data_IF_864080604500
#
_entry.id   IF_864080604500
#
_cell.length_a   1.000
_cell.length_b   1.000
_cell.length_c   1.000
_cell.angle_alpha   90.00
_cell.angle_beta   90.00
_cell.angle_gamma   90.00
#
_symmetry.space_group_name_H-M   'P 1'
#
loop_
_entity.id
_entity.type
_entity.pdbx_description
1 polymer ?
#
# COMPACT_ATOMS: atom_id res chain seq x y z
N UNK A 1 13.37 -12.12 -13.31
CA UNK A 1 14.87 -12.67 -13.28
C UNK A 1 15.26 -14.06 -13.88
N UNK A 2 16.20 -13.58 -15.01
CA UNK A 2 16.61 -15.03 -15.58
C UNK A 2 17.50 -15.74 -14.87
N UNK A 3 16.97 -17.19 -14.58
CA UNK A 3 18.01 -17.96 -14.00
C UNK A 3 18.62 -18.70 -14.93
N UNK A 4 20.12 -18.18 -14.66
CA UNK A 4 21.52 -18.38 -15.31
C UNK A 4 22.26 -19.34 -14.16
N UNK A 5 23.49 -20.16 -14.98
CA UNK A 5 24.44 -20.63 -13.86
C UNK A 5 25.73 -19.54 -14.46
N UNK A 6 25.98 -19.40 -12.89
CA UNK A 6 27.43 -18.23 -12.31
C UNK A 6 28.59 -19.46 -12.44
N UNK A 7 29.36 -19.62 -13.31
CA UNK A 7 30.67 -20.28 -12.82
C UNK A 7 31.39 -19.17 -11.68
N UNK A 8 31.69 -19.45 -10.53
CA UNK A 8 32.84 -19.49 -9.63
C UNK A 8 33.72 -19.96 -10.36
N UNK A 9 35.10 -18.86 -10.75
CA UNK A 9 36.37 -18.59 -10.65
C UNK A 9 37.08 -18.58 -9.44
N UNK A 10 37.91 -19.74 -8.95
CA UNK A 10 38.64 -19.80 -7.88
C UNK A 10 40.21 -19.40 -8.12
N UNK A 11 40.60 -18.31 -7.40
CA UNK A 11 42.03 -17.60 -7.76
C UNK A 11 42.60 -18.54 -6.60
N UNK A 12 44.03 -19.47 -6.26
CA UNK A 12 44.63 -19.85 -5.29
C UNK A 12 45.47 -18.68 -5.03
N UNK A 13 45.25 -17.79 -3.82
CA UNK A 13 45.77 -16.64 -3.14
C UNK A 13 46.86 -17.58 -2.99
N UNK A 14 48.06 -17.23 -3.19
CA UNK A 14 49.73 -16.89 -3.04
C UNK A 14 49.61 -18.54 -2.30
N UNK A 15 49.93 -19.53 -3.08
CA UNK A 15 50.34 -20.81 -2.19
C UNK A 15 51.40 -20.69 -1.57
N UNK A 16 51.08 -20.53 0.04
CA UNK A 16 52.42 -20.81 1.14
C UNK A 16 52.12 -22.44 1.27
N UNK A 17 53.32 -22.76 0.74
CA UNK A 17 53.82 -24.17 0.75
C UNK A 17 52.95 -24.90 2.13
N UNK A 18 51.71 -26.12 2.23
CA UNK A 18 51.73 -26.31 3.85
C UNK A 18 50.20 -25.95 3.95
N UNK A 19 49.43 -27.15 3.11
CA UNK A 19 47.96 -27.15 3.17
C UNK A 19 47.43 -28.35 3.50
N UNK A 20 47.18 -29.35 4.32
CA UNK A 20 46.83 -30.87 4.20
C UNK A 20 45.93 -31.55 3.59
N UNK A 21 46.48 -32.53 3.11
CA UNK A 21 45.40 -33.07 2.00
C UNK A 21 44.50 -33.53 2.99
N UNK A 22 43.08 -33.33 2.62
CA UNK A 22 41.71 -33.90 3.30
C UNK A 22 40.91 -32.90 3.99
N UNK A 23 40.64 -32.08 3.20
CA UNK A 23 40.12 -30.64 3.93
C UNK A 23 39.06 -30.73 2.86
N UNK A 24 37.69 -30.67 3.18
CA UNK A 24 37.08 -30.27 2.30
C UNK A 24 36.80 -28.37 2.14
N UNK A 25 37.25 -28.18 1.20
CA UNK A 25 37.10 -26.70 1.07
C UNK A 25 35.60 -26.06 0.79
N UNK A 26 35.20 -25.69 2.14
CA UNK A 26 33.73 -24.88 2.35
C UNK A 26 33.75 -23.83 1.88
N UNK A 27 33.09 -23.13 0.61
CA UNK A 27 32.51 -21.64 0.51
C UNK A 27 31.12 -21.54 1.00
N UNK A 28 30.44 -20.45 1.80
CA UNK A 28 29.52 -20.29 1.91
C UNK A 28 28.53 -19.96 0.89
N UNK A 29 27.82 -20.76 0.19
CA UNK A 29 27.06 -20.76 -0.97
C UNK A 29 26.75 -19.36 -1.24
N UNK A 30 26.80 -18.34 -2.02
CA UNK A 30 26.36 -16.96 -2.28
C UNK A 30 25.00 -16.93 -2.18
N UNK A 31 24.53 -15.91 -1.54
CA UNK A 31 23.72 -15.15 -1.24
C UNK A 31 22.58 -14.67 -2.40
N UNK A 32 21.50 -15.31 -2.93
CA UNK A 32 21.07 -14.24 -4.35
C UNK A 32 20.28 -13.64 -3.69
N UNK A 33 20.55 -11.54 -3.53
CA UNK A 33 19.28 -11.29 -3.42
C UNK A 33 18.45 -10.34 -4.41
N UNK A 34 17.38 -10.97 -4.35
CA UNK A 34 16.38 -10.51 -5.17
C UNK A 34 15.81 -8.92 -4.78
N UNK A 35 15.96 -7.44 -5.59
CA UNK A 35 16.01 -6.15 -5.05
C UNK A 35 14.29 -6.14 -5.97
N UNK A 36 13.56 -5.25 -5.07
CA UNK A 36 12.13 -5.08 -5.86
C UNK A 36 12.46 -3.23 -6.17
N UNK A 37 11.90 -2.57 -7.29
CA UNK A 37 11.91 -1.29 -7.25
C UNK A 37 10.46 -0.70 -6.61
N UNK A 38 11.12 0.45 -6.65
CA UNK A 38 9.43 1.01 -6.01
C UNK A 38 8.22 1.06 -6.46
N UNK A 39 6.98 0.41 -5.34
CA UNK A 39 5.88 0.05 -6.29
C UNK A 39 5.94 -1.43 -6.22
N UNK A 40 7.00 -2.06 -5.78
CA UNK A 40 6.73 -3.68 -5.57
C UNK A 40 6.92 -3.75 -4.11
N UNK A 41 6.44 -5.04 -3.80
CA UNK A 41 7.01 -5.77 -2.37
C UNK A 41 7.46 -6.89 -2.79
N UNK A 42 7.91 -7.93 -2.03
CA UNK A 42 8.68 -8.77 -2.38
C UNK A 42 7.76 -10.18 -1.51
N UNK A 43 7.44 -10.64 -2.66
CA UNK A 43 6.11 -11.73 -2.61
C UNK A 43 7.12 -13.69 -2.10
N UNK A 44 7.30 -14.26 -1.14
CA UNK A 44 8.56 -15.43 -0.71
C UNK A 44 7.42 -16.36 -1.29
N UNK A 45 7.48 -16.96 -2.56
CA UNK A 45 6.59 -18.57 -2.60
C UNK A 45 7.45 -19.56 -2.88
N UNK A 46 7.28 -20.67 -2.59
CA UNK A 46 8.04 -21.89 -2.38
C UNK A 46 8.85 -22.08 -3.83
N UNK A 47 9.02 -21.15 -4.91
CA UNK A 47 9.63 -21.22 -6.26
C UNK A 47 10.71 -19.96 -5.99
N UNK A 48 10.62 -19.72 -5.08
CA UNK A 48 11.76 -18.19 -4.79
C UNK A 48 11.03 -16.91 -4.75
N UNK A 49 11.72 -15.91 -4.82
CA UNK A 49 11.35 -14.87 -4.23
C UNK A 49 11.06 -13.92 -5.79
N UNK A 50 9.79 -13.49 -5.86
CA UNK A 50 9.37 -12.28 -6.66
C UNK A 50 8.78 -10.89 -6.25
N UNK A 51 8.47 -9.92 -6.87
CA UNK A 51 7.87 -8.67 -7.17
C UNK A 51 6.83 -8.87 -7.91
N UNK A 52 6.21 -8.39 -6.92
CA UNK A 52 4.58 -7.98 -7.09
C UNK A 52 4.54 -6.36 -6.77
N UNK A 53 2.79 -5.96 -7.17
CA UNK A 53 2.55 -4.80 -7.77
C UNK A 53 1.75 -4.78 -5.72
N UNK A 54 2.81 -3.08 -5.19
CA UNK A 54 2.07 -2.53 -4.26
C UNK A 54 0.37 -2.43 -3.98
N UNK A 55 -0.20 -3.70 -3.49
CA UNK A 55 -1.83 -3.14 -3.25
C UNK A 55 -2.21 -2.30 -2.69
N UNK A 56 -3.20 -2.16 -2.90
CA UNK A 56 -4.21 -0.30 -2.82
C UNK A 56 -3.90 -1.14 -1.40
N UNK A 57 -4.30 0.59 -0.83
CA UNK A 57 -4.03 0.66 1.17
C UNK A 57 -2.59 0.64 1.51
N UNK A 58 -1.56 0.43 0.75
CA UNK A 58 -0.25 0.36 1.19
C UNK A 58 1.07 1.30 0.03
N UNK A 59 1.78 1.10 0.38
CA UNK A 59 2.83 1.78 -0.19
C UNK A 59 4.47 0.96 0.36
N UNK A 60 4.97 0.60 -0.84
CA UNK A 60 6.12 -0.01 -0.76
C UNK A 60 7.39 0.70 -1.27
N UNK A 61 8.15 1.16 -0.81
CA UNK A 61 9.72 1.87 -1.57
C UNK A 61 10.58 1.54 -2.26
N UNK A 62 10.17 -0.04 -2.00
CA UNK A 62 10.77 -1.66 -2.48
C UNK A 62 11.62 -1.69 -2.07
N UNK A 63 12.98 -2.16 -2.60
CA UNK A 63 14.56 -2.96 -2.01
C UNK A 63 14.89 -3.97 -1.80
N UNK A 64 15.57 -4.75 -0.94
CA UNK A 64 16.06 -6.01 -0.43
C UNK A 64 15.36 -6.25 0.68
N UNK A 65 14.43 -7.42 0.92
CA UNK A 65 14.24 -8.21 1.99
C UNK A 65 14.97 -8.26 2.79
N UNK A 66 14.92 -7.90 3.91
CA UNK A 66 15.84 -7.79 5.13
C UNK A 66 16.37 -6.21 5.79
N UNK A 67 15.52 -5.41 4.88
CA UNK A 67 15.52 -4.01 5.46
C UNK A 67 14.45 -4.88 6.83
N UNK A 68 14.76 -4.58 8.45
CA UNK A 68 14.43 -4.11 9.72
C UNK A 68 12.79 -3.69 9.17
N UNK A 69 11.74 -3.29 8.44
CA UNK A 69 10.40 -3.80 8.31
C UNK A 69 9.63 -4.51 8.43
N UNK A 70 8.89 -4.61 9.50
CA UNK A 70 8.26 -5.75 10.07
C UNK A 70 7.11 -6.30 9.48
N UNK A 71 7.33 -6.22 7.64
CA UNK A 71 5.88 -6.92 7.19
C UNK A 71 6.46 -6.80 5.65
N UNK A 72 7.22 -7.63 5.06
CA UNK A 72 7.08 -8.04 3.28
C UNK A 72 7.47 -6.95 2.28
N UNK A 73 8.19 -5.57 3.02
CA UNK A 73 8.26 -4.81 2.42
C UNK A 73 7.29 -3.60 1.88
N UNK A 74 6.09 -3.79 2.48
CA UNK A 74 4.82 -3.10 2.56
C UNK A 74 4.44 -2.13 3.51
N UNK A 75 3.46 -1.00 3.44
CA UNK A 75 3.26 -0.16 4.48
C UNK A 75 2.28 0.23 4.47
N UNK A 76 1.10 -0.58 5.39
CA UNK A 76 0.04 0.13 5.44
C UNK A 76 -0.62 1.99 5.37
N UNK A 77 -1.39 2.38 4.66
CA UNK A 77 -1.63 3.66 4.42
C UNK A 77 -2.10 4.32 6.18
N UNK A 78 -2.36 5.07 6.36
CA UNK A 78 -3.19 5.65 7.78
C UNK A 78 -4.25 5.40 7.81
N UNK A 79 -5.20 5.32 8.75
CA UNK A 79 -6.55 5.28 9.16
C UNK A 79 -7.19 6.03 8.37
N UNK A 80 -8.43 5.59 7.63
CA UNK A 80 -8.94 6.45 6.55
C UNK A 80 -8.02 7.18 5.49
N UNK A 81 -7.31 6.50 5.24
CA UNK A 81 -6.67 6.83 4.00
C UNK A 81 -6.19 5.90 2.91
N UNK A 82 -6.05 5.56 1.89
CA UNK A 82 -5.74 4.83 0.71
C UNK A 82 -4.61 5.34 -0.35
N UNK A 83 -4.67 4.26 -1.42
CA UNK A 83 -3.71 4.71 -2.90
C UNK A 83 -5.02 4.63 -3.66
N UNK A 84 -4.60 5.81 -4.89
CA UNK A 84 -5.57 5.65 -6.24
C UNK A 84 -5.36 4.37 -6.99
N UNK A 85 -4.57 3.76 -6.63
CA UNK A 85 -4.38 2.15 -7.30
C UNK A 85 -3.36 1.50 -6.48
N UNK A 86 -3.36 -0.12 -7.14
CA UNK A 86 -1.77 -0.47 -7.18
C UNK A 86 -0.66 0.14 -7.81
N UNK A 87 0.64 0.02 -6.98
CA UNK A 87 1.71 0.32 -7.03
C UNK A 87 2.46 1.69 -6.70
N UNK A 88 1.52 1.98 -5.33
CA UNK A 88 2.32 2.92 -4.45
C UNK A 88 3.83 2.50 -3.95
N UNK A 89 4.48 3.65 -4.07
CA UNK A 89 5.90 3.83 -3.61
C UNK A 89 6.11 4.48 -2.13
N UNK A 90 5.63 5.34 -1.70
CA UNK A 90 5.79 5.95 -0.50
C UNK A 90 4.45 6.82 -0.03
N UNK A 91 4.77 6.64 1.07
CA UNK A 91 3.71 7.48 2.07
C UNK A 91 2.90 8.61 1.55
N UNK A 92 3.42 9.19 0.77
CA UNK A 92 2.89 10.49 -0.26
C UNK A 92 1.91 9.95 -0.74
N UNK A 93 1.33 8.66 -1.50
CA UNK A 93 1.04 8.20 -2.58
C UNK A 93 -0.60 7.71 -1.63
N UNK A 94 -0.25 7.72 -0.35
CA UNK A 94 -1.53 7.30 0.83
C UNK A 94 -2.38 8.60 0.51
N UNK A 95 -3.74 9.10 -0.12
CA UNK A 95 -4.29 10.37 0.41
C UNK A 95 -5.86 9.60 0.69
N UNK A 96 -6.22 10.78 1.63
CA UNK A 96 -7.76 10.44 2.02
C UNK A 96 -8.97 9.61 1.53
N UNK A 97 -9.31 8.89 1.93
CA UNK A 97 -10.32 8.04 1.34
C UNK A 97 -11.35 8.72 0.68
N UNK A 98 -12.84 8.00 0.07
CA UNK A 98 -13.77 8.84 -0.55
C UNK A 98 -14.24 9.20 0.72
N UNK A 99 -15.43 10.01 1.18
CA UNK A 99 -15.84 10.42 1.95
C UNK A 99 -15.41 10.93 3.27
N UNK A 100 -13.57 11.31 2.68
CA UNK A 100 -13.05 11.88 3.77
C UNK A 100 -11.91 13.27 3.95
N UNK A 101 -12.05 13.80 4.37
CA UNK A 101 -11.42 15.29 4.26
C UNK A 101 -9.92 15.09 4.49
N UNK A 102 -8.81 15.94 4.53
CA UNK A 102 -7.66 16.19 5.09
C UNK A 102 -7.95 16.84 6.15
N UNK A 103 -7.83 17.00 7.11
CA UNK A 103 -8.07 18.10 8.64
C UNK A 103 -6.55 17.83 8.91
N UNK A 104 -5.20 18.30 8.81
CA UNK A 104 -4.20 18.70 9.51
C UNK A 104 -3.23 17.44 9.44
N UNK A 105 -3.08 16.31 7.99
CA UNK A 105 -2.63 15.50 8.29
C UNK A 105 -3.75 14.11 8.83
N UNK A 106 -4.95 14.38 9.23
CA UNK A 106 -5.55 12.90 9.65
C UNK A 106 -7.08 13.49 8.53
N UNK A 107 -7.52 11.86 8.40
CA UNK A 107 -8.00 11.61 7.21
C UNK A 107 -9.75 11.62 8.33
N UNK A 108 -10.79 12.56 7.91
CA UNK A 108 -12.08 12.82 9.39
C UNK A 108 -12.71 12.29 8.22
N UNK A 109 -14.23 11.89 8.78
CA UNK A 109 -15.30 11.97 7.30
C UNK A 109 -16.30 13.23 7.17
N UNK A 110 -16.38 13.46 5.98
CA UNK A 110 -17.23 14.66 5.69
C UNK A 110 -18.45 14.77 6.29
N UNK A 111 -18.66 16.36 6.64
CA UNK A 111 -19.54 16.24 7.73
C UNK A 111 -20.33 16.24 6.57
N UNK A 112 -21.68 15.95 7.79
CA UNK A 112 -23.13 16.16 6.95
C UNK A 112 -23.62 17.04 6.02
N UNK A 113 -24.60 16.43 5.06
CA UNK A 113 -24.57 17.54 3.69
C UNK A 113 -23.53 17.72 2.70
N UNK A 114 -22.21 16.70 3.23
CA UNK A 114 -21.02 16.84 1.90
C UNK A 114 -20.85 15.93 1.58
N UNK A 115 -20.10 15.55 0.61
CA UNK A 115 -19.95 13.98 0.04
C UNK A 115 -18.76 14.56 -0.42
N UNK A 116 -17.32 13.21 -0.83
CA UNK A 116 -16.60 13.09 -1.43
C UNK A 116 -16.48 11.85 -2.33
N UNK A 117 -16.42 12.30 -3.49
CA UNK A 117 -16.39 11.00 -4.25
C UNK A 117 -15.33 10.24 -4.99
N UNK A 118 -14.18 10.81 -4.59
CA UNK A 118 -12.64 10.61 -5.34
C UNK A 118 -12.14 10.59 -3.56
N UNK A 119 -10.83 9.73 -4.24
CA UNK A 119 -9.35 9.79 -3.83
C UNK A 119 -8.79 11.17 -3.58
N UNK A 120 -8.62 11.70 -2.37
CA UNK A 120 -7.97 12.90 -2.58
C UNK A 120 -7.57 13.56 -1.11
N UNK A 121 -6.17 14.45 -1.29
CA UNK A 121 -6.44 15.07 0.05
C UNK A 121 -6.82 16.53 0.19
N UNK A 122 -8.21 16.57 -0.32
CA UNK A 122 -8.68 17.73 -0.53
C UNK A 122 -9.00 18.11 0.80
N UNK A 123 -9.08 19.52 1.66
CA UNK A 123 -8.88 19.74 2.66
C UNK A 123 -10.37 20.03 3.40
N UNK A 124 -11.16 20.01 2.35
CA UNK A 124 -12.74 20.08 2.35
C UNK A 124 -13.53 18.79 1.38
N UNK A 125 -14.81 18.64 1.54
CA UNK A 125 -15.62 18.04 0.81
C UNK A 125 -15.70 18.32 -0.35
N UNK A 126 -15.33 18.22 -1.25
CA UNK A 126 -16.26 19.33 -2.38
C UNK A 126 -17.55 18.88 -3.17
N UNK A 127 -18.32 17.99 -2.57
CA UNK A 127 -19.71 17.89 -2.96
C UNK A 127 -20.91 17.89 -1.92
N UNK A 128 -21.59 18.96 -2.52
CA UNK A 128 -22.75 19.33 -1.23
C UNK A 128 -23.81 18.93 -1.77
N UNK A 129 -24.67 18.41 -0.94
CA UNK A 129 -26.49 18.10 -1.54
C UNK A 129 -26.78 19.39 -1.89
N UNK A 130 -27.88 19.31 -2.72
CA UNK A 130 -28.79 20.40 -3.10
C UNK A 130 -30.17 20.53 -2.14
N UNK A 131 -30.36 21.78 -1.96
CA UNK A 131 -30.95 22.51 -0.70
C UNK A 131 -32.00 21.65 -0.89
N UNK A 132 -32.47 21.44 0.77
CA UNK A 132 -33.56 20.64 0.74
C UNK A 132 -33.03 19.20 0.69
N UNK A 133 -31.80 18.68 0.89
CA UNK A 133 -31.53 17.33 0.86
C UNK A 133 -30.28 17.45 1.78
N UNK A 134 -30.08 16.54 2.35
CA UNK A 134 -28.88 16.04 3.47
C UNK A 134 -27.83 14.64 3.13
N UNK A 135 -26.98 14.54 3.56
CA UNK A 135 -26.37 13.24 3.39
C UNK A 135 -25.72 13.15 4.63
N UNK A 136 -25.56 11.45 5.20
CA UNK A 136 -25.00 11.24 6.23
C UNK A 136 -23.36 11.35 6.14
N UNK A 137 -22.71 11.51 7.96
CA UNK A 137 -21.46 11.77 7.74
C UNK A 137 -20.56 10.53 6.94
N UNK A 138 -19.71 11.47 6.43
CA UNK A 138 -18.50 10.13 5.37
C UNK A 138 -19.50 9.60 4.14
N UNK A 139 -20.58 10.24 3.19
CA UNK A 139 -21.11 10.30 2.11
C UNK A 139 -19.96 10.22 1.20
N UNK A 140 -19.80 9.47 -0.22
CA UNK A 140 -19.17 9.61 -0.85
C UNK A 140 -19.82 9.45 -1.90
N UNK A 141 -21.17 9.97 -2.23
CA UNK A 141 -21.75 10.51 -3.80
C UNK A 141 -23.15 11.31 -3.42
N UNK A 142 -23.44 12.03 -4.25
CA UNK A 142 -24.75 12.51 -4.74
C UNK A 142 -26.14 11.77 -4.45
N UNK A 143 -26.01 10.41 -4.75
CA UNK A 143 -26.97 9.70 -5.07
C UNK A 143 -27.35 9.10 -3.26
N UNK A 144 -26.52 9.05 -2.16
CA UNK A 144 -26.43 9.47 -0.78
C UNK A 144 -27.23 10.79 -0.28
N UNK A 145 -27.42 11.58 -1.32
CA UNK A 145 -28.40 12.40 -0.55
C UNK A 145 -29.62 12.31 -0.80
N UNK A 146 -30.73 12.50 0.76
CA UNK A 146 -32.06 12.19 1.22
C UNK A 146 -32.63 13.68 1.30
N UNK A 147 -33.77 13.88 1.24
CA UNK A 147 -34.49 14.70 2.02
C UNK A 147 -34.63 15.20 2.84
N UNK A 148 -34.23 16.36 3.34
CA UNK A 148 -34.17 16.86 5.07
C UNK A 148 -35.77 16.51 5.68
N UNK A 149 -36.00 15.51 6.10
CA UNK A 149 -37.22 15.46 7.00
C UNK A 149 -37.56 16.89 7.71
N UNK A 150 -38.54 17.17 7.26
CA UNK A 150 -39.19 18.58 8.64
C UNK A 150 -38.76 18.26 10.08
N UNK A 151 -38.68 17.45 10.76
CA UNK A 151 -38.65 17.05 12.10
C UNK A 151 -37.19 16.96 12.13
N UNK A 152 -35.87 16.84 11.75
CA UNK A 152 -34.90 16.25 12.13
C UNK A 152 -34.17 15.22 11.57
N UNK A 153 -34.94 14.32 11.75
CA UNK A 153 -34.91 12.60 11.19
C UNK A 153 -34.21 12.57 9.94
N UNK A 154 -32.46 12.65 10.65
CA UNK A 154 -32.00 12.00 9.13
C UNK A 154 -32.52 10.55 8.50
N UNK A 155 -33.61 10.55 7.52
CA UNK A 155 -33.65 9.05 6.70
C UNK A 155 -33.19 8.03 6.07
N UNK A 156 -32.43 7.82 6.90
CA UNK A 156 -30.87 6.86 6.30
C UNK A 156 -31.78 5.91 5.43
N UNK A 157 -31.83 5.77 4.47
CA UNK A 157 -32.41 4.81 2.86
C UNK A 157 -31.51 3.64 3.36
N UNK A 158 -32.46 3.19 4.11
CA UNK A 158 -32.24 1.36 4.15
C UNK A 158 -33.48 0.87 3.89
N UNK A 159 -34.54 1.54 2.81
CA UNK A 159 -35.58 1.26 2.15
C UNK A 159 -35.79 0.35 1.05
N UNK A 160 -34.62 -0.76 1.55
CA UNK A 160 -34.46 -2.05 0.22
C UNK A 160 -35.61 -2.96 0.27
N UNK A 161 -36.84 -2.95 -0.31
CA UNK A 161 -37.81 -3.13 -0.01
C UNK A 161 -37.76 -4.46 -1.10
N UNK A 162 -38.32 -5.62 -0.90
CA UNK A 162 -38.42 -7.24 -1.21
C UNK A 162 -37.75 -7.81 -2.65
#
# INVERSE_FOLDING_TARGET
ATPGLYPLCWRPGLATSGLPEGRPFGTSPGHLFVTCSSGTYKLTSSGGVHCEACPIGHHCPGGTAGGDYLDDGKTRCGAGSTTLGPGSKRAEDCLCDMGKANVGGACEPCPAGRYKAQISDDAACPGQCPNGTTCGMGSVSLDECYPDAPNGGSASGDDRLP
#
